data_IF_982977940230
#
_entry.id   IF_982977940230
#
_cell.length_a   1.000
_cell.length_b   1.000
_cell.length_c   1.000
_cell.angle_alpha   90.00
_cell.angle_beta   90.00
_cell.angle_gamma   90.00
#
_symmetry.space_group_name_H-M   'P 1'
#
loop_
_entity.id
_entity.type
_entity.pdbx_description
1 polymer ?
#
# COMPACT_ATOMS: atom_id res chain seq x y z
N UNK A 1 -11.78 20.23 22.44
CA UNK A 1 -10.91 18.71 22.12
C UNK A 1 -9.71 19.12 21.95
N UNK A 2 -8.63 18.23 22.39
CA UNK A 2 -6.81 18.09 22.27
C UNK A 2 -6.90 18.26 20.50
N UNK A 3 -7.45 17.60 19.95
CA UNK A 3 -7.76 17.87 17.95
C UNK A 3 -9.01 17.59 17.69
N UNK A 4 -9.52 18.21 16.46
CA UNK A 4 -10.49 17.67 15.56
C UNK A 4 -11.29 16.57 15.78
N UNK A 5 -12.27 16.35 16.36
CA UNK A 5 -12.47 14.89 16.35
C UNK A 5 -13.88 14.65 15.10
N UNK A 6 -14.54 15.57 15.02
CA UNK A 6 -15.60 15.63 13.86
C UNK A 6 -15.93 17.03 13.32
N UNK A 7 -15.88 17.30 11.80
CA UNK A 7 -16.05 18.87 11.28
C UNK A 7 -17.91 19.02 12.09
N UNK A 8 -18.30 18.55 12.40
CA UNK A 8 -19.58 18.53 13.06
C UNK A 8 -20.10 19.33 14.45
N UNK A 9 -18.94 19.11 15.39
CA UNK A 9 -18.82 19.30 16.58
C UNK A 9 -18.45 20.91 16.53
N UNK A 10 -19.75 21.76 17.21
CA UNK A 10 -19.11 22.97 17.91
C UNK A 10 -18.26 23.14 18.88
N UNK A 11 -16.99 22.51 18.90
CA UNK A 11 -16.08 22.12 20.14
C UNK A 11 -14.88 23.24 19.63
N UNK A 12 -14.18 24.14 20.81
CA UNK A 12 -12.81 24.73 20.20
C UNK A 12 -11.84 23.39 20.24
N UNK A 13 -11.33 23.64 19.45
CA UNK A 13 -9.71 22.53 18.75
C UNK A 13 -8.52 23.33 19.23
N UNK A 14 -7.60 22.66 20.53
CA UNK A 14 -6.31 23.30 20.28
C UNK A 14 -5.48 23.08 19.47
N UNK A 15 -5.28 22.02 18.81
CA UNK A 15 -4.06 21.85 17.82
C UNK A 15 -5.60 21.34 16.30
N UNK A 16 -5.26 22.40 15.17
CA UNK A 16 -6.43 22.02 14.65
C UNK A 16 -5.47 21.22 13.30
N UNK A 17 -6.42 20.64 12.40
CA UNK A 17 -5.99 20.18 11.07
C UNK A 17 -4.80 20.95 10.08
N UNK A 18 -3.63 20.38 10.04
CA UNK A 18 -3.14 20.85 9.19
C UNK A 18 -3.11 20.44 7.44
N UNK A 19 -3.44 21.06 6.58
CA UNK A 19 -3.18 20.67 5.07
C UNK A 19 -2.22 20.33 4.87
N UNK A 20 -1.94 18.96 4.04
CA UNK A 20 -1.10 18.88 3.56
C UNK A 20 -0.77 19.48 2.12
N UNK A 21 -0.08 20.23 1.67
CA UNK A 21 0.24 20.43 0.32
C UNK A 21 1.22 20.21 -0.39
N UNK A 22 1.41 20.49 -1.38
CA UNK A 22 2.29 19.46 -2.41
C UNK A 22 2.76 18.55 -2.11
N UNK A 23 1.97 17.78 -2.15
CA UNK A 23 2.36 15.73 -2.00
C UNK A 23 2.47 15.62 -3.57
N UNK A 24 2.97 14.61 -3.46
CA UNK A 24 3.73 13.61 -4.06
C UNK A 24 2.71 13.53 -5.64
N UNK A 25 1.56 13.11 -4.75
CA UNK A 25 0.06 12.86 -6.43
C UNK A 25 -0.13 14.13 -6.67
N UNK A 26 -0.21 15.42 -5.94
CA UNK A 26 -0.76 16.80 -6.35
C UNK A 26 0.68 17.47 -7.54
N UNK A 27 2.02 17.46 -7.01
CA UNK A 27 2.71 17.72 -7.43
C UNK A 27 3.24 17.40 -8.93
N UNK A 28 2.38 15.64 -8.86
CA UNK A 28 2.72 14.99 -10.39
C UNK A 28 1.37 15.25 -11.61
N UNK A 29 0.52 15.71 -10.74
CA UNK A 29 -0.69 16.11 -11.48
C UNK A 29 -0.66 17.79 -11.79
N UNK A 30 0.08 18.39 -11.06
CA UNK A 30 0.53 19.87 -11.33
C UNK A 30 1.36 20.16 -12.87
N UNK A 31 2.39 18.76 -13.25
CA UNK A 31 2.96 18.57 -14.29
C UNK A 31 2.13 18.28 -15.25
N UNK A 32 1.16 17.85 -15.33
CA UNK A 32 0.03 17.06 -16.34
C UNK A 32 0.94 15.39 -16.36
N UNK A 33 1.72 15.12 -15.55
CA UNK A 33 1.88 13.47 -15.19
C UNK A 33 0.43 12.59 -15.09
N UNK A 34 0.91 11.27 -15.65
CA UNK A 34 -0.15 10.72 -15.28
C UNK A 34 0.22 9.49 -14.48
N UNK A 35 -0.45 9.10 -13.39
CA UNK A 35 -0.15 8.49 -12.17
C UNK A 35 -1.07 7.20 -12.23
N UNK A 36 -0.72 6.29 -11.24
CA UNK A 36 -1.70 5.08 -11.25
C UNK A 36 -1.27 4.25 -9.77
N UNK A 37 -2.67 4.32 -8.95
CA UNK A 37 -2.54 4.04 -7.54
C UNK A 37 -2.72 2.77 -7.52
N UNK A 38 -2.29 1.79 -6.75
CA UNK A 38 -2.67 0.33 -7.24
C UNK A 38 -2.62 -0.39 -5.91
N UNK A 39 -3.92 -1.15 -5.60
CA UNK A 39 -3.57 -2.47 -3.77
C UNK A 39 -4.63 -3.27 -4.08
N UNK A 40 -4.60 -3.71 -3.56
CA UNK A 40 -5.91 -4.55 -2.79
C UNK A 40 -6.43 -3.89 -1.37
N UNK A 41 -8.16 -4.33 -1.12
CA UNK A 41 -8.93 -3.58 -0.27
C UNK A 41 -8.22 -3.55 0.95
N UNK A 42 -7.09 -3.98 1.54
CA UNK A 42 -6.60 -3.34 3.00
C UNK A 42 -5.87 -2.59 2.99
N UNK A 43 -4.90 -1.97 1.67
CA UNK A 43 -4.20 -0.97 1.76
C UNK A 43 -4.10 0.09 0.59
N UNK A 44 -5.88 -0.31 -0.12
CA UNK A 44 -6.52 0.71 -0.77
C UNK A 44 -6.25 2.40 -0.38
N UNK A 45 -6.85 2.47 0.98
CA UNK A 45 -7.17 3.28 1.48
C UNK A 45 -5.52 4.64 1.80
N UNK A 46 -4.51 3.45 1.67
CA UNK A 46 -2.70 3.96 1.91
C UNK A 46 -2.38 4.16 0.43
N UNK A 47 -2.61 3.73 0.00
CA UNK A 47 -2.07 4.37 -1.85
C UNK A 47 -3.40 5.49 -2.43
N UNK A 48 -3.99 5.83 -2.11
CA UNK A 48 -4.72 6.59 -2.32
C UNK A 48 -5.12 8.08 -0.83
N UNK A 49 -6.11 7.77 -0.08
CA UNK A 49 -6.63 8.87 0.77
C UNK A 49 -5.37 9.24 1.47
N UNK A 50 -4.67 8.23 2.09
CA UNK A 50 -3.22 8.49 2.88
C UNK A 50 -2.07 9.00 2.30
N UNK A 51 -1.94 8.78 1.35
CA UNK A 51 -0.85 8.84 0.13
C UNK A 51 -0.83 10.66 -0.36
N UNK A 52 -2.24 11.27 -0.70
CA UNK A 52 -2.74 11.90 -1.07
C UNK A 52 -2.64 13.06 0.35
N UNK A 53 -2.64 12.80 1.55
CA UNK A 53 -2.11 13.81 2.56
C UNK A 53 -3.48 13.82 3.14
N UNK A 54 -4.18 12.78 2.99
CA UNK A 54 -5.93 12.71 3.29
C UNK A 54 -7.08 13.15 2.56
N UNK A 55 -6.68 13.42 1.49
CA UNK A 55 -7.41 14.18 0.51
C UNK A 55 -8.14 12.47 -0.12
N UNK A 56 -8.77 12.53 -0.74
CA UNK A 56 -10.34 11.58 -0.77
C UNK A 56 -10.47 11.37 -2.48
N UNK A 57 -10.00 12.59 -3.13
CA UNK A 57 -10.42 12.78 -4.45
C UNK A 57 -9.64 13.00 -4.82
N UNK A 58 -9.48 12.29 -6.25
CA UNK A 58 -8.47 12.15 -7.16
C UNK A 58 -7.98 13.20 -7.75
N UNK A 59 -6.27 13.67 -8.35
CA UNK A 59 -5.68 14.85 -9.02
C UNK A 59 -6.17 14.12 -10.34
N UNK A 60 -5.91 15.39 -10.90
CA UNK A 60 -6.11 15.26 -12.77
C UNK A 60 -4.92 14.58 -12.95
N UNK A 61 -5.24 13.05 -13.69
CA UNK A 61 -4.32 12.38 -14.21
C UNK A 61 -4.31 11.05 -13.50
N UNK A 62 -4.81 11.03 -12.41
CA UNK A 62 -4.42 9.59 -11.04
C UNK A 62 -5.49 8.92 -11.69
N UNK A 63 -5.54 7.97 -11.74
CA UNK A 63 -5.92 6.59 -11.73
C UNK A 63 -5.79 6.01 -10.86
N UNK A 64 -6.96 4.89 -10.27
CA UNK A 64 -6.66 4.37 -9.01
C UNK A 64 -7.74 2.87 -9.56
N UNK A 65 -6.30 1.64 -8.86
CA UNK A 65 -7.02 0.65 -9.21
C UNK A 65 -7.03 -0.43 -7.81
N UNK A 66 -8.37 -0.30 -7.55
CA UNK A 66 -8.33 -1.87 -6.29
C UNK A 66 -8.90 -2.99 -6.75
N UNK A 67 -8.11 -3.83 -5.73
CA UNK A 67 -8.47 -5.36 -6.21
C UNK A 67 -8.93 -6.03 -4.76
N UNK A 68 -10.19 -6.21 -5.04
CA UNK A 68 -10.27 -7.21 -3.76
C UNK A 68 -9.39 -8.12 -2.84
N UNK A 69 -9.65 -7.72 -1.61
CA UNK A 69 -9.15 -8.53 -1.02
C UNK A 69 -9.68 -10.58 -0.67
N UNK A 70 -9.24 -10.85 -0.54
CA UNK A 70 -9.80 -12.77 -0.38
C UNK A 70 -10.73 -12.41 0.71
N UNK A 71 -11.72 -13.10 0.95
CA UNK A 71 -13.37 -13.34 1.98
C UNK A 71 -12.74 -14.19 2.76
N UNK A 72 -11.70 -14.38 3.49
CA UNK A 72 -11.08 -15.10 4.84
C UNK A 72 -10.95 -14.75 6.09
N UNK A 73 -11.41 -15.08 6.93
CA UNK A 73 -11.64 -14.99 8.27
C UNK A 73 -10.09 -14.36 8.89
N UNK A 74 -8.88 -14.95 8.42
CA UNK A 74 -7.08 -13.97 9.01
C UNK A 74 -6.83 -14.71 7.32
N UNK A 75 -5.47 -14.16 7.30
CA UNK A 75 -5.18 -14.00 5.58
C UNK A 75 -3.93 -15.00 6.00
N UNK A 76 -3.73 -15.58 7.47
CA UNK A 76 -2.94 -16.94 7.20
C UNK A 76 -3.14 -17.92 6.48
N UNK A 77 -4.84 -17.98 6.23
CA UNK A 77 -5.45 -18.83 5.47
C UNK A 77 -5.35 -18.73 4.09
N UNK A 78 -5.14 -17.98 3.68
CA UNK A 78 -4.50 -16.99 1.99
C UNK A 78 -3.21 -16.16 2.30
N UNK A 79 -2.30 -16.95 2.29
CA UNK A 79 -0.68 -15.90 2.52
C UNK A 79 -0.55 -15.27 1.44
N UNK A 80 -1.17 -15.76 0.35
CA UNK A 80 -0.88 -14.91 -1.36
C UNK A 80 -1.37 -14.00 -1.64
N UNK A 81 -2.80 -13.60 -0.50
CA UNK A 81 -4.14 -12.76 -0.99
C UNK A 81 -3.92 -12.12 -2.25
N UNK A 82 -4.56 -11.24 -2.84
CA UNK A 82 -4.49 -10.93 -3.98
C UNK A 82 -3.38 -10.13 -4.58
N UNK A 83 -2.41 -10.67 -4.12
CA UNK A 83 -1.04 -10.00 -4.66
C UNK A 83 -0.39 -10.15 -6.40
N UNK A 84 -0.73 -11.55 -6.65
CA UNK A 84 -1.15 -12.04 -8.10
C UNK A 84 -2.20 -11.38 -9.01
N UNK A 85 -3.26 -11.36 -8.24
CA UNK A 85 -3.94 -10.37 -9.21
C UNK A 85 -3.50 -8.66 -9.30
N UNK A 86 -3.29 -8.30 -8.20
CA UNK A 86 -2.53 -6.98 -8.18
C UNK A 86 -1.38 -6.43 -8.97
N UNK A 87 -0.15 -7.29 -9.19
CA UNK A 87 0.81 -7.49 -10.15
C UNK A 87 0.28 -7.82 -12.03
N UNK A 88 -0.45 -8.57 -11.78
CA UNK A 88 -1.09 -8.55 -13.26
C UNK A 88 -1.42 -7.51 -13.58
N UNK A 89 -2.59 -6.86 -13.00
CA UNK A 89 -3.51 -5.80 -13.47
C UNK A 89 -2.28 -4.54 -13.46
N UNK A 90 -1.07 -4.50 -12.33
CA UNK A 90 -0.31 -3.84 -12.48
C UNK A 90 0.16 -3.61 -13.91
N UNK A 91 0.76 -4.62 -14.52
CA UNK A 91 1.60 -4.99 -16.10
C UNK A 91 0.74 -4.91 -16.85
N UNK A 92 -0.37 -5.10 -16.93
CA UNK A 92 -1.44 -4.83 -17.65
C UNK A 92 -1.15 -2.79 -18.03
N UNK A 93 -1.22 -2.49 -17.09
CA UNK A 93 -1.62 -1.15 -17.50
C UNK A 93 -0.34 0.03 -17.00
N UNK A 94 0.72 -0.78 -17.12
CA UNK A 94 2.01 0.10 -16.88
C UNK A 94 2.81 0.90 -17.79
N UNK A 95 2.35 1.06 -18.87
CA UNK A 95 3.12 1.55 -19.86
C UNK A 95 2.01 2.64 -20.31
N UNK A 96 0.73 3.08 -19.48
CA UNK A 96 0.30 4.35 -19.76
C UNK A 96 0.05 5.15 -18.64
N UNK A 97 1.56 5.49 -17.69
CA UNK A 97 1.68 6.05 -16.31
C UNK A 97 2.97 6.40 -16.65
N UNK A 98 3.59 7.81 -16.34
CA UNK A 98 4.52 8.10 -15.34
C UNK A 98 4.82 7.94 -14.37
N UNK A 99 3.93 8.02 -13.25
CA UNK A 99 4.43 7.25 -11.97
C UNK A 99 3.28 6.36 -11.80
N UNK A 100 4.00 4.86 -10.80
CA UNK A 100 3.06 4.41 -10.29
C UNK A 100 3.57 3.97 -8.62
N UNK A 101 2.46 4.29 -8.38
CA UNK A 101 2.76 3.73 -6.34
C UNK A 101 1.45 2.38 -6.31
N UNK A 102 2.40 1.02 -6.22
CA UNK A 102 1.57 -0.05 -5.80
C UNK A 102 1.95 -0.16 -4.46
N UNK A 103 0.65 -1.19 -3.67
CA UNK A 103 1.45 -1.76 -2.16
C UNK A 103 0.50 -3.24 -2.32
N UNK A 104 1.62 -3.84 -1.66
CA UNK A 104 1.59 -5.36 -1.53
C UNK A 104 1.22 -5.69 0.01
N UNK A 105 0.01 -5.31 0.33
CA UNK A 105 -0.37 -5.97 1.70
C UNK A 105 0.00 -7.19 2.62
N UNK A 106 -0.18 -8.08 1.92
CA UNK A 106 0.50 -9.35 2.25
C UNK A 106 1.42 -9.05 3.96
N UNK A 107 2.84 -8.42 3.35
CA UNK A 107 4.11 -8.78 4.74
C UNK A 107 3.16 -8.23 6.26
N UNK A 108 2.51 -7.62 6.03
CA UNK A 108 1.76 -6.47 6.65
C UNK A 108 0.67 -7.53 7.78
N UNK A 109 -0.40 -7.58 6.73
CA UNK A 109 -1.40 -8.51 6.95
C UNK A 109 -1.62 -10.42 7.39
N UNK A 110 -0.65 -10.57 7.02
CA UNK A 110 -0.09 -11.61 7.42
C UNK A 110 0.52 -12.05 8.63
N UNK A 111 1.17 -10.89 8.84
CA UNK A 111 2.22 -10.56 10.09
C UNK A 111 1.78 -10.70 11.01
N UNK A 112 0.24 -9.63 11.14
CA UNK A 112 -0.54 -9.49 12.17
C UNK A 112 -1.24 -11.13 12.72
N UNK A 113 -1.10 -12.17 12.10
CA UNK A 113 -1.45 -13.55 12.57
C UNK A 113 -0.87 -14.15 13.25
N UNK A 114 1.02 -13.80 13.25
CA UNK A 114 2.13 -14.45 14.14
C UNK A 114 2.11 -15.60 13.25
N UNK A 115 1.71 -16.03 12.35
CA UNK A 115 1.74 -17.92 11.94
C UNK A 115 3.01 -17.32 10.98
N UNK A 116 4.68 -18.00 11.78
CA UNK A 116 5.80 -18.01 10.80
C UNK A 116 5.52 -18.55 9.67
N UNK A 117 4.51 -20.13 9.40
CA UNK A 117 4.97 -20.40 8.12
C UNK A 117 4.00 -19.66 6.68
N UNK A 118 2.90 -18.88 7.34
CA UNK A 118 2.23 -18.23 6.68
C UNK A 118 2.68 -17.03 6.27
N UNK A 119 3.71 -16.59 6.47
CA UNK A 119 4.25 -15.08 6.81
C UNK A 119 5.58 -15.54 5.75
N UNK A 120 6.11 -16.95 5.55
CA UNK A 120 7.17 -17.19 5.15
C UNK A 120 6.35 -16.74 3.17
N UNK A 121 5.41 -17.80 3.64
CA UNK A 121 4.77 -18.10 2.27
C UNK A 121 4.11 -16.39 1.43
N UNK A 122 3.57 -15.68 2.34
CA UNK A 122 3.24 -14.10 2.09
C UNK A 122 4.41 -13.34 1.15
N UNK A 123 5.44 -13.32 2.25
CA UNK A 123 6.71 -12.70 1.55
C UNK A 123 7.14 -13.69 0.25
N UNK A 124 7.39 -14.83 0.20
CA UNK A 124 7.50 -15.72 -1.27
C UNK A 124 6.72 -15.60 -2.71
N UNK A 125 5.67 -14.78 -2.06
CA UNK A 125 4.56 -14.32 -3.05
C UNK A 125 4.82 -12.97 -3.48
N UNK A 126 5.02 -11.94 -2.32
CA UNK A 126 5.50 -10.65 -2.86
C UNK A 126 6.82 -10.96 -3.58
N UNK A 127 7.84 -11.56 -3.15
CA UNK A 127 8.78 -11.72 -3.97
C UNK A 127 8.81 -11.72 -5.42
N UNK A 128 8.20 -13.22 -5.56
CA UNK A 128 8.09 -13.09 -7.11
C UNK A 128 7.09 -11.84 -7.81
N UNK A 129 6.05 -11.41 -7.31
CA UNK A 129 5.64 -10.13 -7.64
C UNK A 129 6.60 -9.29 -8.25
N UNK A 130 7.14 -8.39 -7.22
CA UNK A 130 8.35 -7.98 -7.46
C UNK A 130 9.50 -8.44 -8.83
N UNK A 131 9.76 -9.55 -8.54
CA UNK A 131 10.77 -10.41 -9.75
C UNK A 131 9.66 -9.61 -11.19
N UNK A 132 8.27 -10.32 -11.42
CA UNK A 132 8.09 -10.00 -12.24
C UNK A 132 7.23 -8.50 -12.89
N UNK A 133 7.20 -7.29 -11.74
CA UNK A 133 7.81 -5.91 -11.73
C UNK A 133 8.88 -5.43 -12.35
N UNK A 134 10.13 -6.43 -11.90
CA UNK A 134 11.71 -6.11 -12.47
C UNK A 134 11.84 -6.49 -13.47
N UNK A 135 11.46 -7.64 -13.94
CA UNK A 135 11.79 -8.11 -15.35
C UNK A 135 11.27 -7.20 -16.52
N UNK A 136 10.11 -6.66 -16.40
CA UNK A 136 9.16 -5.78 -17.29
C UNK A 136 10.06 -4.44 -17.57
N UNK A 137 10.46 -4.01 -16.35
CA UNK A 137 11.04 -2.79 -15.73
C UNK A 137 12.45 -2.61 -16.86
N UNK A 138 13.37 -3.83 -16.54
CA UNK A 138 14.50 -4.25 -16.70
C UNK A 138 14.76 -3.97 -18.50
N UNK A 139 13.88 -4.04 -19.49
CA UNK A 139 13.62 -4.01 -20.83
C UNK A 139 13.11 -2.46 -20.92
N UNK A 140 13.03 -1.43 -20.36
CA UNK A 140 12.78 -0.23 -20.88
C UNK A 140 13.92 0.59 -19.59
N UNK A 141 14.81 1.06 -20.13
CA UNK A 141 15.91 1.84 -19.99
C UNK A 141 16.05 3.33 -18.69
N UNK A 142 14.35 3.78 -19.45
CA UNK A 142 14.08 5.46 -19.01
C UNK A 142 12.61 4.85 -17.43
N UNK A 143 12.67 3.32 -17.54
CA UNK A 143 12.01 3.31 -16.11
C UNK A 143 12.82 2.54 -14.99
N UNK A 144 12.16 3.74 -13.61
CA UNK A 144 13.43 3.01 -12.60
C UNK A 144 12.38 2.76 -11.16
N UNK A 145 12.58 1.78 -10.58
CA UNK A 145 11.95 1.06 -9.49
C UNK A 145 12.60 1.18 -8.10
N UNK A 146 11.51 1.81 -7.26
CA UNK A 146 12.26 1.83 -6.17
C UNK A 146 11.18 0.75 -5.00
N UNK A 147 11.96 0.29 -4.56
CA UNK A 147 11.56 -0.78 -3.59
C UNK A 147 11.93 0.45 -1.95
N UNK A 148 10.10 0.12 -1.29
CA UNK A 148 10.59 0.41 0.20
C UNK A 148 9.41 0.11 0.67
N UNK A 149 9.13 0.02 2.02
CA UNK A 149 8.36 -0.22 3.22
C UNK A 149 8.08 0.83 4.03
N UNK A 150 6.49 1.24 4.46
CA UNK A 150 5.92 1.87 4.91
C UNK A 150 6.29 1.73 6.90
N UNK A 151 6.49 0.55 7.30
CA UNK A 151 7.28 0.55 8.50
C UNK A 151 7.75 -1.34 8.27
N UNK A 152 7.85 -1.83 9.70
CA UNK A 152 8.28 -3.35 9.86
C UNK A 152 7.45 -4.06 10.21
N UNK A 153 6.99 -5.11 10.34
CA UNK A 153 6.03 -6.26 10.87
C UNK A 153 6.46 -7.64 10.87
N UNK A 154 7.00 -8.13 9.37
CA UNK A 154 6.80 -9.94 8.99
C UNK A 154 8.28 -10.19 9.61
N UNK A 155 9.04 -9.56 9.73
CA UNK A 155 11.00 -9.78 9.92
C UNK A 155 11.00 -10.04 11.57
N UNK A 156 9.53 -10.13 12.57
CA UNK A 156 9.42 -10.52 13.68
C UNK A 156 8.10 -10.76 13.60
N UNK A 157 8.27 -12.62 13.21
CA UNK A 157 6.92 -13.34 13.95
C UNK A 157 7.04 -14.08 15.30
N UNK A 158 7.83 -13.38 15.91
CA UNK A 158 8.15 -14.63 17.66
C UNK A 158 8.69 -14.15 18.33
N UNK A 159 8.07 -13.82 19.43
CA UNK A 159 8.92 -13.31 20.50
C UNK A 159 10.01 -14.27 21.56
N UNK A 160 10.79 -13.81 22.41
CA UNK A 160 11.55 -14.49 22.69
C UNK A 160 11.29 -15.74 23.45
N UNK A 161 10.04 -16.20 24.08
CA UNK A 161 9.73 -16.86 24.55
C UNK A 161 8.91 -17.83 23.50
N UNK A 162 9.12 -17.86 22.34
CA UNK A 162 8.38 -18.68 21.21
C UNK A 162 6.87 -18.31 20.59
N UNK A 163 6.35 -17.34 21.73
CA UNK A 163 4.91 -16.52 21.33
C UNK A 163 4.63 -15.67 20.29
N UNK A 164 3.81 -15.90 19.65
CA UNK A 164 3.33 -15.43 18.31
C UNK A 164 3.47 -13.56 18.90
N UNK A 165 4.04 -13.21 17.72
CA UNK A 165 4.74 -11.55 17.91
C UNK A 165 3.49 -11.00 16.37
N UNK A 166 3.11 -10.34 17.19
CA UNK A 166 1.89 -10.00 15.91
C UNK A 166 1.07 -8.43 15.72
N UNK A 167 2.34 -7.42 15.94
CA UNK A 167 2.59 -6.18 15.95
C UNK A 167 3.90 -5.42 14.87
N UNK A 168 3.94 -4.41 14.89
CA UNK A 168 4.58 -4.25 14.19
C UNK A 168 5.61 -3.35 14.95
N UNK A 169 6.74 -3.24 14.44
CA UNK A 169 8.82 -3.01 14.45
C UNK A 169 8.73 -1.32 14.53
#
# INVERSE_FOLDING_TARGET
>A
CMTEYSKDFDAKVVFKPIAIKNTLAEVLANNNLKQLHIAETEKYAHVTFFFNGGIEKEYPGEDRILVPSPKVATYDLQPEMSANEVVAKLLANMDNYDFIVVNFANPDMVGHTGDLAAAIKAMETVDNCIGQIYTKIEKDANTKMIITADHGNIEKMQQPDGKPYTAHT
#
